data_IF_373684939006
#
_entry.id   IF_373684939006
#
_cell.length_a   1.000
_cell.length_b   1.000
_cell.length_c   1.000
_cell.angle_alpha   90.00
_cell.angle_beta   90.00
_cell.angle_gamma   90.00
#
_symmetry.space_group_name_H-M   'P 1'
#
loop_
_entity.id
_entity.type
_entity.pdbx_description
1 polymer ?
#
# COMPACT_ATOMS: atom_id res chain seq x y z
N UNK A 1 14.39 1.38 -1.34
CA UNK A 1 15.10 0.30 -0.94
C UNK A 1 13.92 -0.77 -1.17
N UNK A 2 13.49 -0.99 0.16
CA UNK A 2 12.41 -2.12 0.44
C UNK A 2 11.85 -2.92 -0.82
N UNK A 3 11.20 -1.87 -1.72
CA UNK A 3 10.11 -1.95 -2.58
C UNK A 3 10.87 -2.71 -3.84
N UNK A 4 12.47 -2.12 -4.09
CA UNK A 4 12.77 -2.85 -5.12
C UNK A 4 13.08 -4.58 -4.87
N UNK A 5 13.36 -4.79 -3.24
CA UNK A 5 13.34 -5.92 -2.76
C UNK A 5 11.89 -7.11 -2.69
N UNK A 6 10.88 -6.55 -3.06
CA UNK A 6 9.52 -7.05 -3.01
C UNK A 6 8.33 -6.20 -2.48
N UNK A 7 7.00 -6.80 -2.98
CA UNK A 7 5.68 -6.15 -2.62
C UNK A 7 5.40 -5.13 -1.40
N UNK A 8 5.39 -4.27 -1.25
CA UNK A 8 5.18 -3.16 -0.07
C UNK A 8 3.93 -3.06 -0.11
N UNK A 9 2.98 -3.05 1.80
CA UNK A 9 2.16 -2.33 1.63
C UNK A 9 1.89 -1.52 2.96
N UNK A 10 1.79 -0.28 2.38
CA UNK A 10 2.05 0.90 3.88
C UNK A 10 0.00 0.81 4.06
N UNK A 11 0.04 0.55 5.37
CA UNK A 11 -1.59 0.36 6.10
C UNK A 11 -1.58 1.69 6.56
N UNK A 12 -3.05 1.63 6.34
CA UNK A 12 -3.62 3.10 6.95
C UNK A 12 -4.70 2.53 7.86
N UNK A 13 -5.15 3.41 8.74
CA UNK A 13 -6.56 3.23 9.55
C UNK A 13 -7.53 3.37 8.84
N UNK A 14 -7.41 4.69 8.49
CA UNK A 14 -8.30 5.25 7.55
C UNK A 14 -8.72 5.47 6.11
N UNK A 15 -9.27 5.82 5.66
CA UNK A 15 -9.49 6.21 4.23
C UNK A 15 -8.73 7.64 3.85
N UNK A 16 -9.02 8.87 4.78
CA UNK A 16 -8.22 10.20 4.70
C UNK A 16 -7.19 9.93 4.81
N UNK A 17 -6.59 8.70 5.80
CA UNK A 17 -5.10 8.98 5.85
C UNK A 17 -4.68 8.32 4.92
N UNK A 18 -4.84 7.35 4.16
CA UNK A 18 -4.42 6.63 2.90
C UNK A 18 -4.44 7.72 1.77
N UNK A 19 -5.23 8.89 1.83
CA UNK A 19 -5.27 9.37 0.47
C UNK A 19 -4.33 10.61 1.25
N UNK A 20 -4.26 10.87 2.21
CA UNK A 20 -3.27 11.62 2.45
C UNK A 20 -1.42 11.27 2.02
N UNK A 21 -1.53 10.05 2.15
CA UNK A 21 -0.36 9.19 1.90
C UNK A 21 -0.32 9.33 0.59
N UNK A 22 -1.32 9.03 -0.16
CA UNK A 22 -0.91 8.94 -1.64
C UNK A 22 -0.45 10.88 -2.38
N UNK A 23 -1.68 11.80 -1.43
CA UNK A 23 -0.84 12.81 -1.96
C UNK A 23 0.24 13.00 -1.81
N UNK A 24 1.10 12.83 -0.75
CA UNK A 24 2.23 12.99 0.06
C UNK A 24 3.22 12.64 -0.96
N UNK A 25 3.27 11.22 -1.57
CA UNK A 25 3.55 10.29 -2.61
C UNK A 25 3.71 11.23 -3.88
N UNK A 26 2.36 11.99 -4.42
CA UNK A 26 2.67 12.37 -5.79
C UNK A 26 3.69 13.62 -5.24
N UNK A 27 3.83 14.71 -4.20
CA UNK A 27 4.16 15.76 -4.16
C UNK A 27 5.62 15.48 -4.08
N UNK A 28 6.25 14.14 -3.33
CA UNK A 28 7.71 14.11 -3.20
C UNK A 28 8.33 13.48 -4.73
N UNK A 29 7.54 13.39 -5.21
CA UNK A 29 7.74 12.69 -6.68
C UNK A 29 7.86 14.41 -7.94
N UNK A 30 7.03 15.25 -7.51
CA UNK A 30 6.71 16.66 -8.08
C UNK A 30 8.41 17.25 -7.68
N UNK A 31 8.89 16.98 -6.45
CA UNK A 31 10.22 17.05 -5.91
C UNK A 31 10.97 16.52 -6.09
N UNK A 32 10.80 15.99 -7.10
CA UNK A 32 12.84 15.13 -8.08
C UNK A 32 12.87 13.92 -6.82
N UNK A 33 11.78 13.56 -6.37
CA UNK A 33 12.06 11.82 -5.71
C UNK A 33 11.78 10.87 -7.04
N UNK A 34 12.60 11.01 -8.20
CA UNK A 34 11.85 9.89 -8.92
C UNK A 34 13.00 8.78 -8.59
N UNK A 35 13.70 8.03 -8.06
CA UNK A 35 13.88 7.31 -7.14
C UNK A 35 12.66 6.13 -6.96
N UNK A 36 11.62 7.11 -6.09
CA UNK A 36 10.48 6.18 -5.89
C UNK A 36 9.90 5.69 -6.94
N UNK A 37 9.35 6.32 -7.88
CA UNK A 37 8.72 5.92 -9.11
C UNK A 37 9.42 4.48 -9.64
N UNK A 38 10.63 4.49 -10.08
CA UNK A 38 11.13 3.89 -10.98
C UNK A 38 11.93 2.41 -9.88
N UNK A 39 11.52 2.39 -8.62
CA UNK A 39 11.19 1.24 -7.32
C UNK A 39 9.72 0.73 -7.40
N UNK A 40 9.05 1.72 -7.43
CA UNK A 40 7.76 0.70 -7.77
C UNK A 40 7.02 0.15 -8.59
N UNK A 41 8.44 0.26 -10.15
CA UNK A 41 8.10 -0.25 -11.42
C UNK A 41 9.35 -0.85 -11.66
N UNK A 42 8.94 -2.33 -12.50
CA UNK A 42 10.14 -3.24 -12.32
C UNK A 42 9.86 -4.04 -13.62
N UNK A 43 10.97 -3.31 -14.81
CA UNK A 43 11.19 -4.49 -15.78
C UNK A 43 9.72 -4.13 -17.01
N UNK A 44 9.84 -4.27 -18.48
CA UNK A 44 9.14 -3.98 -19.29
C UNK A 44 7.72 -4.34 -19.21
N UNK A 45 7.59 -5.45 -18.45
CA UNK A 45 6.01 -6.23 -18.53
C UNK A 45 5.38 -5.57 -17.07
N UNK A 46 6.51 -5.28 -16.14
CA UNK A 46 5.18 -4.01 -15.38
C UNK A 46 5.34 -2.49 -15.48
N UNK A 47 5.92 -1.95 -16.64
CA UNK A 47 5.69 -0.73 -17.44
C UNK A 47 4.04 -0.60 -18.25
N UNK A 48 4.03 -1.45 -19.01
CA UNK A 48 2.78 -2.06 -19.75
C UNK A 48 1.27 -2.15 -18.78
N UNK A 49 1.65 -2.82 -17.60
CA UNK A 49 0.47 -3.55 -16.78
C UNK A 49 0.33 -2.45 -15.91
N UNK A 50 1.52 -1.51 -15.39
CA UNK A 50 0.88 -0.23 -14.51
C UNK A 50 0.45 0.67 -15.31
N UNK A 51 0.71 1.08 -16.44
CA UNK A 51 0.35 1.43 -17.67
C UNK A 51 -1.45 1.50 -17.93
N UNK A 52 -1.51 0.30 -18.14
CA UNK A 52 -3.17 -0.27 -18.44
C UNK A 52 -3.87 0.40 -16.92
N UNK A 53 -3.25 -0.19 -15.99
CA UNK A 53 -4.15 0.35 -14.32
C UNK A 53 -3.89 1.49 -14.76
N UNK A 54 -3.14 2.44 -14.69
CA UNK A 54 -3.18 3.96 -14.62
C UNK A 54 -4.49 4.72 -15.70
N UNK A 55 -4.55 3.95 -16.81
CA UNK A 55 -5.45 4.82 -18.10
C UNK A 55 -6.73 3.73 -17.25
N UNK A 56 -6.77 2.85 -16.59
CA UNK A 56 -8.39 2.13 -15.85
C UNK A 56 -8.59 3.56 -14.67
N UNK A 57 -7.67 3.86 -13.92
CA UNK A 57 -7.87 4.60 -13.02
C UNK A 57 -7.85 6.25 -13.51
N UNK A 58 -7.65 6.73 -14.53
CA UNK A 58 -8.13 7.95 -14.93
C UNK A 58 -9.20 7.78 -15.87
N UNK A 59 -9.27 7.33 -16.53
CA UNK A 59 -10.64 7.16 -16.86
C UNK A 59 -11.76 7.00 -16.28
N UNK A 60 -11.75 6.71 -14.57
CA UNK A 60 -12.53 6.34 -13.88
C UNK A 60 -12.74 7.53 -12.41
N UNK A 61 -11.51 7.75 -12.24
CA UNK A 61 -11.52 8.87 -11.52
C UNK A 61 -11.13 10.03 -11.34
N UNK A 62 -10.61 10.42 -12.86
CA UNK A 62 -10.05 11.64 -13.53
C UNK A 62 -8.57 11.40 -13.43
N UNK A 63 -7.76 11.73 -14.39
CA UNK A 63 -6.57 12.17 -15.02
C UNK A 63 -5.48 13.16 -14.14
N UNK A 64 -6.43 14.28 -13.60
CA UNK A 64 -5.88 15.31 -12.81
C UNK A 64 -6.13 14.27 -10.99
N UNK A 65 -6.88 13.34 -10.89
CA UNK A 65 -6.74 13.07 -9.67
C UNK A 65 -4.96 12.67 -8.89
N UNK A 66 -4.69 12.84 -7.65
CA UNK A 66 -3.38 12.72 -6.90
C UNK A 66 -3.38 10.65 -7.40
N UNK A 67 -4.75 9.89 -7.25
CA UNK A 67 -5.02 8.64 -7.33
C UNK A 67 -4.19 8.33 -8.87
N UNK A 68 -4.93 9.40 -9.73
CA UNK A 68 -4.56 8.81 -11.18
C UNK A 68 -2.59 9.57 -11.05
N UNK A 69 -2.41 10.50 -10.66
CA UNK A 69 -1.12 10.43 -10.88
C UNK A 69 0.02 9.53 -10.10
N UNK A 70 -0.06 9.40 -8.69
CA UNK A 70 0.43 8.00 -8.27
C UNK A 70 0.36 6.62 -9.18
N UNK A 71 -0.85 6.48 -9.21
CA UNK A 71 -0.97 5.33 -10.13
C UNK A 71 0.14 5.30 -12.08
N UNK A 72 -0.03 6.63 -12.02
CA UNK A 72 1.32 6.61 -12.93
C UNK A 72 2.43 6.13 -12.92
N UNK A 73 2.91 6.15 -11.43
CA UNK A 73 4.79 5.99 -10.80
C UNK A 73 4.53 4.65 -10.08
N UNK A 74 3.31 3.65 -10.70
CA UNK A 74 2.89 2.19 -9.78
C UNK A 74 2.52 2.48 -8.47
N UNK A 75 2.33 3.06 -7.64
CA UNK A 75 1.46 3.67 -6.28
C UNK A 75 -0.07 2.95 -6.62
N UNK A 76 -0.42 2.72 -6.16
CA UNK A 76 -1.44 2.31 -5.83
C UNK A 76 -2.45 2.59 -4.97
N UNK A 77 -3.89 3.01 -4.32
CA UNK A 77 -4.71 3.09 -3.86
C UNK A 77 -6.09 2.16 -3.59
N UNK A 78 -5.91 1.38 -2.09
CA UNK A 78 -7.49 0.55 -1.86
C UNK A 78 -7.82 0.75 -1.00
N UNK A 79 -8.97 0.98 -0.98
CA UNK A 79 -9.66 0.98 0.58
C UNK A 79 -11.14 0.84 -0.64
N UNK A 80 -11.71 1.15 0.37
CA UNK A 80 -13.50 0.78 0.47
C UNK A 80 -14.63 1.49 -0.82
N UNK A 81 -13.72 2.87 -0.55
CA UNK A 81 -14.38 4.28 -2.05
C UNK A 81 -13.77 3.75 -3.18
N UNK A 82 -12.60 3.06 -3.52
CA UNK A 82 -11.85 2.55 -4.65
C UNK A 82 -12.67 2.02 -5.38
N UNK A 83 -13.54 2.10 -6.35
CA UNK A 83 -14.69 1.34 -7.52
C UNK A 83 -13.75 -0.21 -7.37
N UNK A 84 -14.77 -1.32 -7.05
CA UNK A 84 -14.38 -2.31 -6.79
C UNK A 84 -13.51 -3.06 -8.04
N UNK A 85 -13.78 -2.55 -9.57
CA UNK A 85 -12.88 -3.06 -10.72
C UNK A 85 -11.49 -2.98 -10.65
N UNK A 86 -11.39 -1.09 -10.26
CA UNK A 86 -9.84 -1.07 -9.80
C UNK A 86 -9.37 -1.95 -8.52
N UNK A 87 -9.96 -1.96 -7.49
CA UNK A 87 -9.31 -2.96 -6.60
C UNK A 87 -8.75 -4.22 -7.19
N UNK A 88 -10.14 -4.58 -7.63
CA UNK A 88 -9.75 -5.90 -8.12
C UNK A 88 -8.54 -5.95 -9.07
N UNK A 89 -8.08 -4.90 -10.09
CA UNK A 89 -7.02 -4.87 -11.33
C UNK A 89 -5.69 -4.98 -10.79
N UNK A 90 -6.01 -3.88 -9.28
CA UNK A 90 -4.72 -3.66 -8.81
C UNK A 90 -4.21 -5.37 -8.01
N UNK A 91 -5.03 -5.69 -7.28
CA UNK A 91 -5.31 -7.25 -6.33
C UNK A 91 -4.41 -8.06 -7.28
N UNK A 92 -4.85 -8.12 -8.86
CA UNK A 92 -4.14 -8.83 -9.59
C UNK A 92 -2.67 -8.46 -9.82
N UNK A 93 -2.67 -7.31 -10.19
CA UNK A 93 -1.39 -6.58 -10.43
C UNK A 93 -0.18 -7.26 -9.12
N UNK A 94 -0.95 -6.57 -8.33
CA UNK A 94 0.04 -7.43 -6.74
C UNK A 94 0.94 -8.48 -6.76
N UNK A 95 -0.38 -9.54 -7.25
CA UNK A 95 -0.49 -11.01 -7.24
C UNK A 95 0.60 -11.53 -8.60
N UNK A 96 0.35 -10.82 -9.50
CA UNK A 96 1.26 -11.16 -10.56
C UNK A 96 2.74 -10.66 -10.21
N UNK A 97 2.94 -9.71 -9.29
CA UNK A 97 4.00 -8.69 -8.99
C UNK A 97 4.83 -7.80 -10.03
N UNK A 98 3.29 -7.78 -10.55
CA UNK A 98 3.59 -6.08 -11.65
C UNK A 98 3.28 -4.92 -10.62
N UNK A 99 2.95 -4.67 -10.01
CA UNK A 99 2.46 -3.71 -8.65
C UNK A 99 3.11 -3.99 -7.82
N UNK A 100 4.36 -3.05 -7.18
CA UNK A 100 5.11 -3.56 -5.39
C UNK A 100 4.25 -2.22 -4.59
N UNK A 101 3.69 -1.43 -5.12
CA UNK A 101 3.83 -0.34 -3.75
C UNK A 101 2.38 -0.52 -3.74
N UNK A 102 1.67 -0.32 -2.62
CA UNK A 102 0.04 -0.43 -2.61
C UNK A 102 0.12 0.62 -0.73
N UNK A 103 -0.86 1.74 -1.06
CA UNK A 103 -1.36 1.85 0.08
C UNK A 103 -2.92 1.72 0.05
N UNK A 104 -2.82 0.90 1.70
CA UNK A 104 -4.27 0.68 1.52
C UNK A 104 -4.65 0.80 3.75
N UNK A 105 -6.37 0.52 3.31
CA UNK A 105 -6.86 0.36 4.60
C UNK A 105 -7.38 -1.05 4.62
N UNK A 106 -7.83 -1.40 6.07
CA UNK A 106 -8.60 -2.88 5.99
C UNK A 106 -8.95 -3.83 5.51
N UNK A 107 -9.81 -3.12 4.36
CA UNK A 107 -10.54 -3.55 3.19
C UNK A 107 -9.54 -4.68 2.49
N UNK A 108 -8.10 -4.61 2.37
CA UNK A 108 -7.01 -5.09 1.89
C UNK A 108 -6.68 -6.49 2.93
N UNK A 109 -7.11 -6.56 3.55
CA UNK A 109 -6.84 -7.36 4.87
C UNK A 109 -8.32 -8.40 4.53
N UNK A 110 -9.58 -7.93 4.06
CA UNK A 110 -10.60 -8.43 3.74
C UNK A 110 -10.55 -9.16 2.51
N UNK A 111 -10.43 -10.88 2.34
CA UNK A 111 -10.88 -11.43 1.33
C UNK A 111 -9.65 -12.00 0.06
N UNK A 112 -8.71 -11.56 0.10
CA UNK A 112 -7.78 -11.35 -0.56
C UNK A 112 -6.47 -12.06 -0.45
N UNK A 113 -5.26 -13.09 -0.73
CA UNK A 113 -4.29 -13.44 -0.24
C UNK A 113 -3.21 -13.15 -1.72
N UNK A 114 -2.81 -11.71 -1.05
CA UNK A 114 -1.73 -11.02 -1.48
C UNK A 114 -0.38 -11.27 -0.98
N UNK A 115 0.45 -11.34 -2.23
CA UNK A 115 2.09 -11.42 -1.38
C UNK A 115 2.64 -10.17 -1.22
N UNK A 116 2.41 -10.46 -0.10
CA UNK A 116 3.24 -9.07 0.70
C UNK A 116 4.36 -9.21 1.40
N UNK A 117 5.51 -8.73 0.70
CA UNK A 117 6.64 -8.81 1.64
C UNK A 117 6.80 -7.37 2.78
N UNK A 118 6.24 -6.90 2.47
CA UNK A 118 6.61 -5.54 3.53
C UNK A 118 5.59 -4.89 3.82
N UNK A 119 5.27 -4.83 5.21
CA UNK A 119 4.20 -3.98 5.95
C UNK A 119 4.51 -3.26 6.37
N UNK A 120 3.81 -1.87 6.39
CA UNK A 120 4.41 -0.55 6.60
C UNK A 120 3.28 -0.09 7.63
N UNK A 121 3.04 0.08 8.55
CA UNK A 121 2.62 0.09 9.37
C UNK A 121 2.67 1.82 9.82
N UNK A 122 1.53 2.51 8.83
CA UNK A 122 1.64 4.02 9.33
C UNK A 122 1.48 4.87 10.61
N UNK A 123 0.08 4.22 11.48
CA UNK A 123 -0.24 4.63 12.69
C UNK A 123 -0.93 3.30 12.94
N UNK A 124 -1.34 3.17 14.65
CA UNK A 124 -1.96 2.20 14.99
C UNK A 124 -2.93 3.14 15.60
N UNK A 125 -3.42 4.31 15.52
CA UNK A 125 -4.03 5.24 16.66
C UNK A 125 -5.21 5.97 15.59
N UNK A 126 -6.26 5.60 15.71
CA UNK A 126 -7.07 6.33 15.33
C UNK A 126 -7.18 7.44 16.37
N UNK A 127 -7.93 8.55 15.54
CA UNK A 127 -8.63 9.65 16.14
C UNK A 127 -9.64 9.68 16.73
N UNK A 128 -10.22 9.79 18.11
CA UNK A 128 -10.91 9.12 19.21
C UNK A 128 -11.35 7.97 18.67
N UNK A 129 -10.32 7.13 19.86
CA UNK A 129 -10.89 5.73 20.73
C UNK A 129 -11.24 4.68 19.77
N UNK A 130 -10.76 4.44 18.65
CA UNK A 130 -10.97 3.06 17.47
C UNK A 130 -9.56 2.69 17.06
N UNK A 131 -9.10 1.95 17.98
CA UNK A 131 -7.50 1.30 17.73
C UNK A 131 -7.97 0.68 16.53
N UNK A 132 -7.25 0.06 15.85
CA UNK A 132 -7.94 -1.38 14.48
C UNK A 132 -8.12 -2.33 15.80
N UNK A 133 -8.55 -3.36 15.14
CA UNK A 133 -9.39 -4.15 15.55
C UNK A 133 -8.30 -5.10 15.97
N UNK A 134 -7.82 -5.73 17.04
CA UNK A 134 -6.90 -6.66 17.52
C UNK A 134 -6.75 -7.88 15.88
N UNK A 135 -8.44 -8.22 15.47
CA UNK A 135 -8.55 -8.93 14.61
C UNK A 135 -8.23 -8.65 13.03
N UNK A 136 -8.56 -7.35 12.68
CA UNK A 136 -8.08 -6.60 11.70
C UNK A 136 -6.39 -6.73 11.57
N UNK A 137 -5.79 -6.50 12.17
CA UNK A 137 -4.72 -6.35 12.67
C UNK A 137 -3.63 -8.00 12.59
N UNK A 138 -4.50 -8.73 13.23
CA UNK A 138 -3.88 -10.51 12.43
C UNK A 138 -4.44 -10.91 11.89
N UNK A 139 -5.24 -10.09 10.96
CA UNK A 139 -5.46 -10.72 9.26
C UNK A 139 -4.55 -10.26 8.78
N UNK A 140 -4.28 -8.79 8.79
CA UNK A 140 -3.24 -8.38 8.21
C UNK A 140 -1.81 -8.59 8.37
N UNK A 141 -1.37 -9.13 9.12
CA UNK A 141 0.07 -9.51 9.92
C UNK A 141 0.09 -11.14 8.78
N UNK A 142 -0.88 -11.61 9.25
CA UNK A 142 -1.23 -13.36 8.46
C UNK A 142 -1.37 -13.00 7.35
N UNK A 143 -1.31 -12.14 6.42
CA UNK A 143 -0.72 -12.31 5.08
C UNK A 143 0.75 -11.86 4.30
N UNK A 144 1.53 -11.09 5.67
CA UNK A 144 2.87 -11.20 5.30
C UNK A 144 3.54 -12.39 5.11
N UNK A 145 4.26 -12.30 4.16
CA UNK A 145 4.88 -13.63 3.56
C UNK A 145 4.58 -14.94 3.11
N UNK A 146 3.66 -14.92 3.14
CA UNK A 146 2.00 -16.29 2.96
C UNK A 146 2.36 -16.46 1.83
N UNK A 147 2.37 -15.93 0.27
CA UNK A 147 2.22 -15.96 -1.43
C UNK A 147 2.86 -17.15 -1.71
N UNK A 148 3.66 -18.16 -0.97
CA UNK A 148 4.46 -19.25 -1.27
C UNK A 148 5.31 -18.55 -2.97
N UNK A 149 5.61 -16.76 -2.60
CA UNK A 149 6.94 -16.71 -3.46
C UNK A 149 8.11 -15.68 -2.62
N UNK A 150 7.24 -15.50 -1.22
CA UNK A 150 8.11 -15.05 -0.01
C UNK A 150 8.25 -16.25 1.39
N UNK A 151 9.05 -16.55 1.88
CA UNK A 151 9.51 -17.35 2.98
C UNK A 151 9.51 -16.41 4.52
N UNK A 152 9.81 -15.39 4.29
CA UNK A 152 9.25 -13.77 5.18
C UNK A 152 8.98 -13.14 4.58
N UNK A 153 8.29 -12.17 5.69
CA UNK A 153 7.54 -11.07 5.61
C UNK A 153 8.11 -10.30 7.01
N UNK A 154 8.44 -9.05 6.61
CA UNK A 154 8.86 -7.71 7.56
C UNK A 154 7.70 -7.18 7.56
N UNK A 155 7.55 -6.18 9.41
CA UNK A 155 6.42 -5.62 9.73
C UNK A 155 7.70 -4.22 10.05
N UNK A 156 6.90 -3.07 9.28
CA UNK A 156 7.80 -2.25 10.30
C UNK A 156 6.87 -1.19 10.58
N UNK A 157 7.27 -0.46 11.76
CA UNK A 157 6.50 0.87 12.41
C UNK A 157 7.06 2.31 12.28
N UNK A 158 6.24 2.59 11.44
CA UNK A 158 6.58 3.92 10.14
C UNK A 158 6.28 5.16 11.70
N UNK A 159 5.39 4.97 13.05
CA UNK A 159 5.23 5.82 13.97
C UNK A 159 6.52 5.69 15.27
N UNK A 160 7.13 6.41 15.33
CA UNK A 160 8.24 6.35 16.45
C UNK A 160 6.88 5.75 18.00
N UNK A 161 5.99 6.67 18.30
CA UNK A 161 5.65 6.61 19.24
C UNK A 161 4.71 5.00 19.54
N UNK A 162 4.24 4.47 18.68
CA UNK A 162 4.36 2.81 18.79
C UNK A 162 5.47 1.71 19.67
N UNK A 163 6.80 2.05 19.39
CA UNK A 163 7.85 1.87 19.63
C UNK A 163 8.00 2.05 20.79
N UNK A 164 8.03 3.34 21.52
CA UNK A 164 7.97 4.07 22.71
C UNK A 164 7.02 3.30 23.73
N UNK A 165 5.66 2.67 23.12
CA UNK A 165 4.54 2.75 23.54
C UNK A 165 5.00 1.08 24.55
N UNK A 166 5.53 0.34 23.55
CA UNK A 166 6.10 -1.39 23.68
C UNK A 166 7.20 -1.32 24.94
N UNK A 167 7.76 0.10 24.92
CA UNK A 167 9.35 -0.48 25.75
C UNK A 167 8.32 -0.10 27.71
N UNK A 168 7.65 0.78 27.42
CA UNK A 168 7.04 0.97 28.83
C UNK A 168 6.02 -0.25 29.04
N UNK A 169 5.61 -0.74 28.45
CA UNK A 169 4.36 -2.41 28.71
C UNK A 169 5.42 -3.18 29.02
N UNK A 170 6.66 -3.06 28.97
CA UNK A 170 7.58 -4.43 28.64
C UNK A 170 8.29 -4.29 30.42
N UNK A 171 7.47 -3.95 31.40
CA UNK A 171 8.26 -3.85 33.05
C UNK A 171 7.30 -4.67 34.08
#
# INVERSE_FOLDING_TARGET
RLVREGPAAIFCETKPSANKIIKRVVELIDRGASHLAEACISGDASHNEVGKLHRLISLNIGEDSYISQAAAVGVFLHHGNIPHGIRAATELALRNGLARLVVCTSTLAQGVNLPIRYLILSSLYQYKRNNVSVRDFHNLIGRVGRSGKHTEGSILLADPKLYAAKKIRGR
#
